data_IF_424234640923
#
_entry.id   IF_424234640923
#
_cell.length_a   1.000
_cell.length_b   1.000
_cell.length_c   1.000
_cell.angle_alpha   90.00
_cell.angle_beta   90.00
_cell.angle_gamma   90.00
#
_symmetry.space_group_name_H-M   'P 1'
#
loop_
_entity.id
_entity.type
_entity.pdbx_description
1 polymer ?
#
# COMPACT_ATOMS: atom_id res chain seq x y z
N UNK A 1 44.74 -39.06 -35.08
CA UNK A 1 44.00 -38.83 -36.43
C UNK A 1 42.63 -38.57 -36.08
N UNK A 2 42.12 -37.21 -35.32
CA UNK A 2 40.79 -37.07 -34.73
C UNK A 2 40.20 -36.58 -35.92
N UNK A 3 38.53 -36.99 -35.94
CA UNK A 3 37.77 -37.00 -37.13
C UNK A 3 36.94 -35.50 -36.24
N UNK A 4 37.10 -35.42 -37.49
CA UNK A 4 36.05 -33.50 -36.88
C UNK A 4 34.58 -33.92 -37.21
N UNK A 5 33.97 -34.51 -36.62
CA UNK A 5 32.48 -34.83 -37.06
C UNK A 5 32.06 -33.32 -37.23
N UNK A 6 31.17 -33.26 -38.03
CA UNK A 6 30.55 -32.39 -39.01
C UNK A 6 29.71 -31.26 -38.72
N UNK A 7 29.81 -30.12 -37.87
CA UNK A 7 29.44 -29.15 -37.49
C UNK A 7 27.76 -29.18 -37.19
N UNK A 8 27.01 -29.80 -38.35
CA UNK A 8 25.98 -29.88 -38.47
C UNK A 8 24.90 -30.86 -37.66
N UNK A 9 25.69 -31.67 -37.19
CA UNK A 9 25.31 -32.78 -36.69
C UNK A 9 25.22 -32.34 -34.90
N UNK A 10 26.08 -31.87 -34.67
CA UNK A 10 26.41 -31.00 -33.09
C UNK A 10 25.46 -30.06 -33.09
N UNK A 11 24.78 -29.08 -34.16
CA UNK A 11 23.94 -28.10 -33.97
C UNK A 11 22.33 -29.03 -34.19
N UNK A 12 21.86 -30.02 -34.32
CA UNK A 12 21.14 -30.90 -34.49
C UNK A 12 20.69 -31.46 -32.75
N UNK A 13 22.11 -32.02 -32.10
CA UNK A 13 22.00 -32.45 -30.99
C UNK A 13 22.12 -31.33 -30.01
N UNK A 14 22.30 -29.92 -30.17
CA UNK A 14 21.86 -28.99 -29.35
C UNK A 14 20.40 -28.43 -29.47
N UNK A 15 19.90 -28.69 -30.71
CA UNK A 15 18.56 -27.86 -30.92
C UNK A 15 18.01 -29.24 -30.08
N UNK A 16 18.11 -30.54 -30.19
CA UNK A 16 17.03 -31.74 -29.67
C UNK A 16 17.32 -31.40 -28.24
N UNK A 17 18.62 -31.68 -27.58
CA UNK A 17 18.82 -31.31 -26.10
C UNK A 17 17.72 -29.71 -25.56
N UNK A 18 17.73 -29.02 -25.87
CA UNK A 18 17.39 -27.82 -25.83
C UNK A 18 15.85 -27.88 -25.45
N UNK A 19 14.95 -28.47 -26.91
CA UNK A 19 13.65 -28.80 -27.08
C UNK A 19 13.53 -29.37 -25.60
N UNK A 20 13.89 -30.43 -25.09
CA UNK A 20 13.75 -31.50 -24.15
C UNK A 20 13.95 -30.75 -22.83
N UNK A 21 14.80 -29.79 -22.72
CA UNK A 21 14.48 -29.05 -21.83
C UNK A 21 13.89 -28.31 -21.31
N UNK A 22 13.33 -27.49 -22.66
CA UNK A 22 12.41 -26.36 -22.46
C UNK A 22 11.24 -27.42 -22.33
N UNK A 23 10.84 -28.47 -22.92
CA UNK A 23 9.61 -29.16 -22.37
C UNK A 23 9.58 -29.74 -21.43
N UNK A 24 10.68 -29.79 -20.28
CA UNK A 24 11.07 -30.74 -19.09
C UNK A 24 10.74 -29.41 -18.30
N UNK A 25 11.10 -27.88 -18.75
CA UNK A 25 11.00 -27.15 -18.13
C UNK A 25 9.72 -26.60 -17.87
N UNK A 26 8.47 -26.46 -19.33
CA UNK A 26 7.51 -25.98 -19.22
C UNK A 26 6.39 -27.08 -18.07
N UNK A 27 6.77 -28.30 -18.29
CA UNK A 27 6.07 -29.39 -17.82
C UNK A 27 6.22 -29.62 -16.10
N UNK A 28 7.18 -28.87 -15.68
CA UNK A 28 7.43 -28.27 -14.20
C UNK A 28 6.73 -27.03 -14.15
N UNK A 29 6.78 -26.24 -14.74
CA UNK A 29 5.54 -24.93 -14.54
C UNK A 29 3.79 -25.43 -14.55
N UNK A 30 3.59 -26.26 -15.31
CA UNK A 30 2.40 -26.98 -15.59
C UNK A 30 1.83 -27.13 -14.58
N UNK A 31 2.70 -28.32 -13.83
CA UNK A 31 2.58 -29.52 -12.23
C UNK A 31 2.53 -28.16 -11.54
N UNK A 32 3.00 -27.49 -11.42
CA UNK A 32 3.26 -26.34 -10.28
C UNK A 32 1.89 -25.66 -10.28
N UNK A 33 1.63 -25.72 -11.09
CA UNK A 33 0.14 -24.50 -11.47
C UNK A 33 -0.93 -25.33 -11.22
N UNK A 34 -0.92 -26.11 -11.07
CA UNK A 34 -1.88 -27.78 -11.00
C UNK A 34 -1.80 -27.75 -10.00
N UNK A 35 -0.62 -27.61 -8.80
CA UNK A 35 -1.07 -28.14 -7.57
C UNK A 35 -1.27 -26.72 -7.14
N UNK A 36 -1.02 -25.68 -7.62
CA UNK A 36 -1.64 -24.46 -6.93
C UNK A 36 -3.39 -24.29 -6.81
N UNK A 37 -3.69 -25.27 -8.29
CA UNK A 37 -5.27 -25.27 -8.49
C UNK A 37 -5.86 -26.01 -8.15
N UNK A 38 -4.90 -26.85 -7.05
CA UNK A 38 -5.88 -27.98 -5.86
C UNK A 38 -5.62 -27.89 -4.49
N UNK A 39 -5.00 -26.94 -4.15
CA UNK A 39 -5.15 -26.28 -2.61
C UNK A 39 -6.87 -25.96 -2.73
N UNK A 40 -8.06 -27.57 -1.85
CA UNK A 40 -9.20 -27.09 -1.78
C UNK A 40 -9.84 -25.37 -1.90
N UNK A 41 -10.49 -25.25 -2.55
CA UNK A 41 -11.06 -23.78 -2.73
C UNK A 41 -11.88 -23.51 -1.25
N UNK A 42 -11.32 -22.81 -0.19
CA UNK A 42 -12.44 -22.77 0.75
C UNK A 42 -13.60 -21.62 0.21
N UNK A 43 -14.87 -22.45 0.47
CA UNK A 43 -15.58 -21.69 -0.08
C UNK A 43 -15.31 -19.77 -0.37
N UNK A 44 -15.40 -19.38 -1.32
CA UNK A 44 -14.90 -17.89 -1.41
C UNK A 44 -15.62 -17.18 -0.34
N UNK A 45 -14.97 -16.96 0.62
CA UNK A 45 -15.15 -15.85 1.51
C UNK A 45 -16.30 -14.83 0.83
N UNK A 46 -17.92 -14.78 1.61
CA UNK A 46 -18.26 -13.34 0.47
C UNK A 46 -17.17 -12.20 0.74
N UNK A 47 -17.43 -11.49 -0.43
CA UNK A 47 -16.89 -10.39 -0.64
C UNK A 47 -16.78 -9.60 0.43
N UNK A 48 -16.04 -8.75 1.25
CA UNK A 48 -16.84 -8.07 1.94
C UNK A 48 -17.76 -7.48 1.89
N UNK A 49 -17.99 -6.37 0.86
CA UNK A 49 -19.24 -6.02 0.59
C UNK A 49 -20.17 -6.97 0.63
N UNK A 50 -20.28 -7.63 0.87
CA UNK A 50 -21.72 -9.14 0.97
C UNK A 50 -22.27 -8.80 2.48
N UNK A 51 -21.10 -9.01 3.05
CA UNK A 51 -21.07 -8.48 4.65
C UNK A 51 -21.57 -7.26 5.37
N UNK A 52 -20.94 -6.70 4.58
CA UNK A 52 -21.44 -5.09 4.86
C UNK A 52 -22.71 -4.85 4.31
N UNK A 53 -23.63 -5.25 3.76
CA UNK A 53 -25.10 -5.10 2.87
C UNK A 53 -25.95 -6.39 4.18
N UNK A 54 -25.02 -7.03 4.76
CA UNK A 54 -25.89 -8.07 5.74
C UNK A 54 -25.99 -7.66 7.27
N UNK A 55 -25.39 -6.51 7.36
CA UNK A 55 -25.68 -5.75 9.09
C UNK A 55 -24.28 -6.11 9.77
N UNK A 56 -23.59 -7.47 9.73
CA UNK A 56 -22.40 -7.89 9.96
C UNK A 56 -21.49 -6.53 10.34
N UNK A 57 -20.86 -6.17 12.08
CA UNK A 57 -19.89 -5.42 12.01
C UNK A 57 -18.78 -6.63 11.71
N UNK A 58 -18.12 -6.44 10.99
CA UNK A 58 -16.70 -7.22 10.12
C UNK A 58 -15.77 -6.15 10.93
N UNK A 59 -15.16 -7.05 12.00
CA UNK A 59 -14.21 -6.65 12.69
C UNK A 59 -12.93 -6.30 11.63
N UNK A 60 -12.34 -5.16 11.57
CA UNK A 60 -11.38 -5.11 9.83
C UNK A 60 -10.17 -5.63 10.70
N UNK A 61 -9.89 -6.79 10.18
CA UNK A 61 -8.53 -7.65 10.25
C UNK A 61 -7.26 -6.76 11.06
N UNK A 62 -6.64 -7.57 11.37
CA UNK A 62 -5.27 -6.87 12.49
C UNK A 62 -4.72 -5.62 11.44
N UNK A 63 -4.29 -6.14 10.40
CA UNK A 63 -3.55 -5.30 9.61
C UNK A 63 -4.56 -3.62 9.26
N UNK A 64 -6.02 -3.78 9.24
CA UNK A 64 -6.80 -3.10 8.90
C UNK A 64 -6.77 -1.69 10.57
N UNK A 65 -6.77 -2.12 11.38
CA UNK A 65 -6.94 -1.51 12.44
C UNK A 65 -5.75 -0.90 13.14
N UNK A 66 -4.36 -1.89 13.04
CA UNK A 66 -3.07 -0.91 13.07
C UNK A 66 -3.01 0.38 11.95
N UNK A 67 -3.12 -0.60 11.04
CA UNK A 67 -3.21 1.23 10.08
C UNK A 67 -3.92 2.40 10.47
N UNK A 68 -4.95 1.44 10.72
CA UNK A 68 -6.31 2.85 11.38
C UNK A 68 -5.58 3.88 12.42
N UNK A 69 -4.96 3.19 13.52
CA UNK A 69 -4.29 3.85 14.34
C UNK A 69 -2.88 4.96 13.87
N UNK A 70 -2.64 4.46 13.02
CA UNK A 70 -1.73 5.33 12.34
C UNK A 70 -1.87 6.26 11.70
N UNK A 71 -2.91 6.42 11.40
CA UNK A 71 -3.79 7.27 10.18
C UNK A 71 -4.43 8.64 11.89
N UNK A 72 -5.08 7.78 12.68
CA UNK A 72 -5.37 8.61 13.62
C UNK A 72 -3.95 9.42 14.44
N UNK A 73 -2.86 8.92 14.81
CA UNK A 73 -1.76 9.87 15.34
C UNK A 73 -1.33 10.36 13.87
N UNK A 74 -1.48 10.21 12.97
CA UNK A 74 -0.57 11.32 12.08
C UNK A 74 -1.32 12.59 11.66
N UNK A 75 -3.29 12.57 11.56
CA UNK A 75 -3.83 13.42 11.61
C UNK A 75 -3.93 14.12 12.77
N UNK A 76 -4.02 13.82 13.75
CA UNK A 76 -3.92 14.54 15.21
C UNK A 76 -2.13 15.60 15.09
N UNK A 77 -1.24 14.84 15.05
CA UNK A 77 -0.01 15.61 14.87
C UNK A 77 -0.06 16.77 13.41
N UNK A 78 -0.97 16.26 12.34
CA UNK A 78 -1.11 16.89 11.27
C UNK A 78 -1.55 18.08 11.90
N UNK A 79 -3.04 18.41 12.18
CA UNK A 79 -3.54 18.86 12.86
C UNK A 79 -2.93 20.32 13.47
N UNK A 80 -2.68 19.80 14.45
CA UNK A 80 -2.00 20.30 15.64
C UNK A 80 -0.90 21.82 14.79
N UNK A 81 -0.07 20.67 14.03
CA UNK A 81 1.01 21.22 13.40
C UNK A 81 0.16 23.19 12.63
N UNK A 82 -1.04 22.54 12.13
CA UNK A 82 -1.77 23.56 11.05
C UNK A 82 -2.52 24.60 11.80
N UNK A 83 -2.65 24.43 12.95
CA UNK A 83 -3.31 25.05 14.22
C UNK A 83 -2.59 26.17 14.68
N UNK A 84 -1.21 25.53 15.09
CA UNK A 84 0.05 26.21 16.03
C UNK A 84 0.30 27.34 14.85
N UNK A 85 0.73 26.86 13.32
CA UNK A 85 0.79 27.83 12.12
C UNK A 85 -0.12 29.06 12.17
N UNK A 86 -1.43 28.59 11.97
CA UNK A 86 -2.70 29.36 11.86
C UNK A 86 -2.27 30.56 12.78
N UNK A 87 -2.31 30.25 14.29
CA UNK A 87 -2.40 30.61 15.35
C UNK A 87 -0.53 31.78 15.66
N UNK A 88 0.11 31.54 14.74
CA UNK A 88 1.41 32.38 14.74
C UNK A 88 2.22 31.89 16.48
N UNK A 89 1.70 31.05 16.49
CA UNK A 89 2.40 30.23 17.96
C UNK A 89 3.79 29.89 17.22
N UNK A 90 4.75 30.90 18.13
CA UNK A 90 5.73 31.14 17.79
C UNK A 90 7.09 29.41 18.15
N UNK A 91 5.97 28.22 18.56
CA UNK A 91 6.70 27.12 18.59
C UNK A 91 6.00 26.05 17.98
N UNK A 92 5.99 25.64 16.59
CA UNK A 92 5.46 24.78 15.87
C UNK A 92 5.98 23.56 16.22
N UNK A 93 4.81 22.27 16.28
CA UNK A 93 5.31 21.19 16.85
C UNK A 93 5.38 20.80 15.78
N UNK A 94 6.66 19.45 15.34
CA UNK A 94 7.31 18.50 14.39
C UNK A 94 6.25 17.75 13.89
N UNK A 95 5.95 18.57 12.66
CA UNK A 95 5.23 17.08 11.60
C UNK A 95 5.79 16.18 11.29
N UNK A 96 7.29 16.11 11.91
CA UNK A 96 8.17 14.88 10.90
C UNK A 96 7.92 13.17 11.81
N UNK A 97 7.20 13.53 12.56
CA UNK A 97 6.97 12.34 12.84
C UNK A 97 5.26 11.67 12.39
N UNK A 98 4.80 12.37 12.14
CA UNK A 98 3.90 11.88 11.28
C UNK A 98 4.23 11.47 9.72
N UNK A 99 5.27 12.39 9.32
CA UNK A 99 5.70 11.76 7.94
C UNK A 99 6.11 10.41 8.16
N UNK A 100 7.55 10.28 9.07
CA UNK A 100 7.60 9.13 9.35
C UNK A 100 7.12 7.69 9.28
N UNK A 101 5.90 8.21 10.40
CA UNK A 101 5.11 7.38 10.64
C UNK A 101 4.18 6.94 9.68
N UNK A 102 3.89 7.41 8.51
CA UNK A 102 3.01 7.00 7.68
C UNK A 102 4.16 6.17 6.66
N UNK A 103 5.24 7.23 6.42
CA UNK A 103 6.23 5.94 5.28
C UNK A 103 6.57 4.92 5.94
N UNK A 104 6.22 4.27 7.19
CA UNK A 104 6.94 3.24 7.71
C UNK A 104 6.17 2.46 7.73
N UNK A 105 4.60 2.76 8.02
CA UNK A 105 3.39 1.83 7.87
C UNK A 105 2.64 0.89 6.69
N UNK A 106 2.42 -0.31 7.12
CA UNK A 106 1.91 -0.99 5.99
C UNK A 106 0.25 -0.84 5.67
N UNK A 107 0.12 -0.31 4.36
CA UNK A 107 -0.83 0.05 3.75
C UNK A 107 -1.69 -0.73 3.48
N UNK A 108 -2.77 -1.13 3.50
CA UNK A 108 -3.94 -1.69 3.05
C UNK A 108 -4.67 -1.04 1.99
N UNK A 109 -4.61 -1.90 0.97
CA UNK A 109 -5.30 -1.76 -0.48
C UNK A 109 -6.32 -0.63 -0.70
N UNK A 110 -6.88 -0.59 0.31
CA UNK A 110 -8.36 0.38 -0.21
C UNK A 110 -7.83 1.49 0.37
N UNK A 111 -6.86 1.99 1.40
CA UNK A 111 -6.52 3.30 1.83
C UNK A 111 -5.42 3.84 1.11
N UNK A 112 -4.77 3.41 -0.35
CA UNK A 112 -3.33 3.90 -0.82
C UNK A 112 -4.14 5.63 -1.23
N UNK A 113 -4.76 5.93 -1.78
CA UNK A 113 -5.27 7.04 -1.89
C UNK A 113 -5.47 8.13 -0.92
N UNK A 114 -5.77 7.62 0.68
CA UNK A 114 -5.93 8.16 1.57
C UNK A 114 -4.64 8.64 2.10
N UNK A 115 -3.50 7.45 1.84
CA UNK A 115 -2.17 7.22 2.34
C UNK A 115 -1.01 8.52 1.93
N UNK A 116 -1.66 8.59 0.21
CA UNK A 116 -0.48 9.27 -0.69
C UNK A 116 -0.74 10.50 -0.16
N UNK A 117 -2.24 11.08 0.29
CA UNK A 117 -2.62 12.63 0.72
C UNK A 117 -2.35 12.96 1.77
N UNK A 118 -1.92 11.80 2.85
CA UNK A 118 -1.86 11.89 4.24
C UNK A 118 -0.12 12.50 4.36
N UNK A 119 0.66 11.81 3.33
CA UNK A 119 1.92 11.93 3.14
C UNK A 119 2.39 13.10 2.72
N UNK A 120 1.42 13.24 1.68
CA UNK A 120 2.05 14.97 1.11
C UNK A 120 1.31 16.23 2.62
N UNK A 121 0.61 15.52 3.15
CA UNK A 121 0.23 16.84 3.95
C UNK A 121 1.19 16.79 5.00
N UNK A 122 1.54 15.96 5.57
CA UNK A 122 2.34 15.96 6.45
C UNK A 122 4.04 16.19 6.05
N UNK A 123 4.08 16.16 5.07
CA UNK A 123 5.86 16.82 4.61
C UNK A 123 5.53 17.99 4.30
N UNK A 124 4.38 18.82 4.02
CA UNK A 124 4.36 20.31 3.40
C UNK A 124 4.04 20.83 4.74
N UNK A 125 3.24 20.36 5.72
CA UNK A 125 3.58 20.47 6.98
C UNK A 125 4.44 20.97 8.15
N UNK A 126 5.23 19.62 7.90
CA UNK A 126 6.70 19.36 8.25
C UNK A 126 7.89 20.33 8.19
N UNK A 127 7.77 21.34 6.83
CA UNK A 127 8.42 22.17 6.18
C UNK A 127 8.18 23.83 7.37
N UNK A 128 7.25 23.40 8.17
CA UNK A 128 6.78 24.56 9.48
C UNK A 128 6.71 26.33 8.94
N UNK A 129 6.80 26.18 6.93
CA UNK A 129 6.53 27.42 6.42
C UNK A 129 4.91 28.43 6.82
N UNK A 130 4.95 29.36 7.28
CA UNK A 130 4.08 30.03 7.58
C UNK A 130 3.22 30.82 6.28
N UNK A 131 4.21 30.92 4.87
CA UNK A 131 3.89 30.96 3.88
C UNK A 131 2.40 30.06 3.39
N UNK A 132 3.03 29.26 3.67
CA UNK A 132 2.52 28.12 2.95
C UNK A 132 0.91 27.32 4.06
N UNK A 133 0.59 28.28 4.99
CA UNK A 133 -0.39 27.44 5.79
C UNK A 133 -1.85 27.42 4.81
N UNK A 134 -2.20 28.88 3.82
CA UNK A 134 -3.22 28.72 3.26
C UNK A 134 -3.69 27.84 2.20
N UNK A 135 -2.49 27.28 1.38
CA UNK A 135 -2.51 25.42 1.17
C UNK A 135 -2.76 24.68 1.92
N UNK A 136 -2.03 24.39 2.90
CA UNK A 136 -2.25 23.62 4.13
C UNK A 136 -3.46 23.32 4.11
N UNK A 137 -4.12 24.80 4.34
CA UNK A 137 -5.79 24.68 4.98
C UNK A 137 -6.49 23.96 3.80
N UNK A 138 -6.41 24.39 2.58
CA UNK A 138 -6.75 23.95 1.34
C UNK A 138 -6.97 22.73 1.15
N UNK A 139 -5.66 22.31 1.08
CA UNK A 139 -5.43 20.42 0.94
C UNK A 139 -6.10 19.86 2.27
N UNK A 140 -5.71 19.96 3.03
CA UNK A 140 -6.74 19.55 4.25
C UNK A 140 -8.72 19.43 4.38
N UNK A 141 -8.81 20.61 3.96
CA UNK A 141 -10.13 20.53 3.44
C UNK A 141 -10.62 19.58 2.67
N UNK A 142 -9.92 19.60 1.03
CA UNK A 142 -10.01 18.75 -0.02
C UNK A 142 -9.84 17.48 0.51
N UNK A 143 -9.41 16.84 1.51
CA UNK A 143 -8.97 15.47 1.93
C UNK A 143 -10.39 15.37 3.07
N UNK A 144 -10.75 16.20 3.87
CA UNK A 144 -11.99 15.68 4.61
C UNK A 144 -13.43 16.04 4.25
N UNK A 145 -13.18 16.43 2.59
CA UNK A 145 -14.09 16.42 1.58
C UNK A 145 -14.46 14.87 1.17
N UNK A 146 -13.45 14.74 0.55
CA UNK A 146 -13.10 12.67 0.16
C UNK A 146 -12.89 12.05 1.34
N UNK A 147 -13.01 12.06 2.55
CA UNK A 147 -12.96 11.17 3.45
C UNK A 147 -13.63 11.74 4.76
N UNK A 148 -15.16 11.92 4.84
CA UNK A 148 -15.78 12.82 6.07
C UNK A 148 -15.65 12.14 7.35
N UNK A 149 -15.05 11.16 7.14
CA UNK A 149 -15.10 10.54 8.50
C UNK A 149 -13.62 10.56 9.26
N UNK A 150 -12.61 11.34 8.71
CA UNK A 150 -11.34 11.62 9.18
C UNK A 150 -11.42 12.66 10.45
N UNK A 151 -12.52 14.14 10.03
CA UNK A 151 -12.83 15.15 11.15
C UNK A 151 -13.01 14.39 12.53
N UNK A 152 -14.02 13.72 12.42
CA UNK A 152 -14.86 12.75 13.60
C UNK A 152 -13.52 12.03 14.14
N UNK A 153 -12.42 11.47 13.73
CA UNK A 153 -11.35 11.10 14.36
C UNK A 153 -10.41 11.91 14.94
N UNK A 154 -10.28 12.85 14.63
CA UNK A 154 -9.32 14.43 15.19
C UNK A 154 -9.99 14.92 16.03
N UNK A 155 -11.63 14.82 16.37
CA UNK A 155 -12.04 15.13 17.77
C UNK A 155 -12.08 14.31 18.39
N UNK A 156 -11.35 12.94 18.82
CA UNK A 156 -11.24 12.12 19.67
C UNK A 156 -10.14 12.63 20.32
N UNK A 157 -10.14 12.31 21.98
CA UNK A 157 -9.32 12.98 23.19
C UNK A 157 -8.14 12.02 23.26
#
# INVERSE_FOLDING_TARGET
MFKTKTNREQMRYLQISFLFLFAASFGLIIAERSRISQEPKRAPEPLPLARYVAGDAVEPGPGIQDYRDVVIASVLQINGVIEALADSAGVVPDAGGAYDSLLASPVPPIYRSLHTSLIFLAKEAAKGEFSDINLLKEKQALLYAQYPWLPAVADQP
#
